data_IF_186606745523
#
_entry.id   IF_186606745523
#
_cell.length_a   1.000
_cell.length_b   1.000
_cell.length_c   1.000
_cell.angle_alpha   90.00
_cell.angle_beta   90.00
_cell.angle_gamma   90.00
#
_symmetry.space_group_name_H-M   'P 1'
#
loop_
_entity.id
_entity.type
_entity.pdbx_description
1 polymer ?
#
# COMPACT_ATOMS: atom_id res chain seq x y z
N UNK A 1 -0.68 6.97 -5.88
CA UNK A 1 -0.66 7.21 -3.89
C UNK A 1 -0.16 8.76 -3.65
N UNK A 2 0.08 9.40 -2.80
CA UNK A 2 0.49 10.68 -2.15
C UNK A 2 1.07 10.02 -1.05
N UNK A 3 1.96 11.19 -0.21
CA UNK A 3 2.81 10.39 1.12
C UNK A 3 1.80 10.85 2.31
N UNK A 4 0.32 11.96 1.91
CA UNK A 4 -0.52 11.46 2.99
C UNK A 4 -1.42 10.03 2.94
N UNK A 5 -1.80 9.81 1.84
CA UNK A 5 -2.60 8.50 1.89
C UNK A 5 -1.39 7.88 3.09
N UNK A 6 0.08 7.54 2.57
CA UNK A 6 0.92 6.29 4.04
C UNK A 6 0.66 6.66 4.82
N UNK A 7 0.59 8.26 5.37
CA UNK A 7 0.23 8.78 6.97
C UNK A 7 -0.82 8.23 7.33
N UNK A 8 -2.10 8.34 6.64
CA UNK A 8 -3.19 7.33 7.24
C UNK A 8 -3.52 5.95 7.49
N UNK A 9 -2.79 5.55 6.45
CA UNK A 9 -2.61 3.90 6.73
C UNK A 9 -1.90 3.85 7.38
N UNK A 10 -0.72 4.67 7.87
CA UNK A 10 0.31 3.97 9.15
C UNK A 10 -0.47 4.42 10.31
N UNK A 11 -1.66 5.20 10.61
CA UNK A 11 -2.11 6.01 11.54
C UNK A 11 -3.04 4.44 12.21
N UNK A 12 -3.82 4.33 11.18
CA UNK A 12 -4.39 2.47 10.78
C UNK A 12 -4.15 1.92 11.35
N UNK A 13 -3.12 1.22 10.77
CA UNK A 13 -1.79 -0.20 11.23
C UNK A 13 -1.19 0.10 12.52
N UNK A 14 -1.18 0.79 12.44
CA UNK A 14 -0.35 0.84 14.04
C UNK A 14 -1.30 1.23 15.32
N UNK A 15 -2.48 1.25 15.10
CA UNK A 15 -3.30 0.99 15.83
C UNK A 15 -4.59 -0.50 15.38
N UNK A 16 -3.82 -1.23 15.34
CA UNK A 16 -4.19 -2.69 14.33
C UNK A 16 -5.92 -2.85 13.43
N UNK A 17 -5.50 -1.26 13.03
CA UNK A 17 -6.62 -1.05 12.01
C UNK A 17 -6.58 -1.41 10.41
N UNK A 18 -6.96 -2.07 9.65
CA UNK A 18 -7.61 -2.79 8.69
C UNK A 18 -8.31 -1.20 7.72
N UNK A 19 -7.78 -0.52 6.80
CA UNK A 19 -8.66 -0.04 5.82
C UNK A 19 -8.50 -0.36 4.49
N UNK A 20 -10.04 -0.06 3.68
CA UNK A 20 -9.84 -0.13 2.21
C UNK A 20 -9.73 1.33 1.68
N UNK A 21 -9.20 1.59 0.65
CA UNK A 21 -9.25 2.30 -0.06
C UNK A 21 -10.04 3.05 -1.14
N UNK A 22 -10.91 3.74 -1.00
CA UNK A 22 -11.81 4.16 -2.21
C UNK A 22 -11.91 5.45 -2.67
N UNK A 23 -11.84 5.59 -3.82
CA UNK A 23 -12.06 7.19 -4.84
C UNK A 23 -12.77 7.95 -4.16
N UNK A 24 -12.84 9.10 -4.09
CA UNK A 24 -13.60 10.28 -3.30
C UNK A 24 -13.73 11.48 -4.21
N UNK A 25 -14.80 12.04 -4.00
CA UNK A 25 -14.34 13.37 -4.75
C UNK A 25 -15.61 14.09 -3.99
N UNK A 26 -15.11 14.59 -2.96
CA UNK A 26 -15.58 15.35 -1.56
C UNK A 26 -15.15 16.62 -1.69
N UNK A 27 -15.11 17.58 -1.24
CA UNK A 27 -14.52 18.97 -1.05
C UNK A 27 -14.17 19.07 0.36
N UNK A 28 -12.73 19.37 1.21
CA UNK A 28 -11.78 20.45 -0.27
C UNK A 28 -10.74 20.09 -0.76
N UNK A 29 -11.15 18.50 -1.39
CA UNK A 29 -10.08 17.67 -2.09
C UNK A 29 -10.02 17.85 -3.35
N UNK A 30 -9.00 17.37 -4.41
CA UNK A 30 -9.17 17.62 -5.72
C UNK A 30 -9.65 16.34 -6.22
N UNK A 31 -10.90 16.57 -7.30
CA UNK A 31 -11.83 15.39 -7.45
C UNK A 31 -11.07 13.83 -8.30
N UNK A 32 -10.04 14.24 -8.86
CA UNK A 32 -9.43 12.69 -9.42
C UNK A 32 -8.18 12.68 -8.75
N UNK A 33 -7.53 12.88 -7.20
CA UNK A 33 -6.38 13.03 -6.18
C UNK A 33 -6.27 12.86 -5.07
N UNK A 34 -7.84 12.34 -4.55
CA UNK A 34 -8.52 11.92 -3.43
C UNK A 34 -8.75 10.76 -2.85
N UNK A 35 -9.03 10.22 -2.20
CA UNK A 35 -9.53 9.29 -1.52
C UNK A 35 -9.72 8.99 0.03
N UNK A 36 -11.31 8.45 0.17
CA UNK A 36 -11.51 7.80 1.15
C UNK A 36 -10.92 6.49 1.90
N UNK A 37 -10.36 6.68 3.67
CA UNK A 37 -9.91 5.47 3.86
C UNK A 37 -11.78 4.76 4.97
N UNK A 38 -11.87 3.63 4.89
CA UNK A 38 -13.15 3.07 5.14
C UNK A 38 -12.46 1.67 5.98
N UNK A 39 -13.00 1.43 7.07
CA UNK A 39 -13.10 0.95 8.14
C UNK A 39 -13.78 -0.86 7.95
N UNK A 40 -13.46 -2.01 8.51
CA UNK A 40 -13.60 -3.15 7.71
C UNK A 40 -15.67 -2.75 8.19
N UNK A 41 -15.96 -2.16 9.26
CA UNK A 41 -17.22 -2.33 9.80
C UNK A 41 -17.83 -1.16 8.54
N UNK A 42 -17.24 -0.72 7.63
CA UNK A 42 -17.91 0.43 6.54
C UNK A 42 -17.82 1.96 6.77
N UNK A 43 -17.75 1.95 8.17
CA UNK A 43 -17.20 3.56 8.77
C UNK A 43 -16.21 4.13 7.97
N UNK A 44 -16.49 5.47 7.81
CA UNK A 44 -15.39 6.43 7.31
C UNK A 44 -14.53 7.24 8.27
N UNK A 45 -12.95 6.04 8.02
CA UNK A 45 -11.93 7.09 8.56
C UNK A 45 -11.23 8.13 8.90
N UNK A 46 -11.46 8.56 7.37
CA UNK A 46 -11.15 9.32 6.83
C UNK A 46 -11.04 9.58 5.57
N UNK A 47 -9.57 11.38 4.91
CA UNK A 47 -9.95 11.18 3.43
C UNK A 47 -8.54 12.10 3.28
N UNK A 48 -7.54 11.67 2.23
CA UNK A 48 -6.19 12.09 2.43
C UNK A 48 -6.05 12.66 0.43
N UNK A 49 -5.51 13.23 0.67
CA UNK A 49 -5.03 13.74 -1.21
C UNK A 49 -4.26 15.05 -1.40
N UNK A 50 -4.62 15.76 -2.84
CA UNK A 50 -4.35 17.12 -3.01
C UNK A 50 -5.39 17.88 -2.72
N UNK A 51 -5.20 19.06 -2.07
CA UNK A 51 -6.36 19.89 -2.01
C UNK A 51 -6.98 20.30 -3.11
N UNK A 52 -8.15 20.65 -3.12
CA UNK A 52 -8.60 21.58 -4.62
C UNK A 52 -8.19 23.04 -5.43
N UNK A 53 -8.15 23.01 -6.07
CA UNK A 53 -6.55 24.14 -6.76
C UNK A 53 -7.11 25.72 -6.33
N UNK A 54 -8.45 25.74 -5.91
CA UNK A 54 -9.59 26.93 -5.82
C UNK A 54 -8.83 27.12 -4.18
N UNK A 55 -8.79 26.11 -3.29
CA UNK A 55 -8.57 26.06 -1.89
C UNK A 55 -7.19 26.56 -1.84
N UNK A 56 -6.60 25.65 -2.56
CA UNK A 56 -4.96 26.42 -2.10
C UNK A 56 -4.67 27.71 -2.87
N UNK A 57 -5.31 28.33 -3.58
CA UNK A 57 -5.77 29.88 -4.16
C UNK A 57 -5.57 30.54 -2.72
N UNK A 58 -6.96 30.16 -2.23
CA UNK A 58 -8.06 30.93 -1.26
C UNK A 58 -7.21 31.58 -0.04
N UNK A 59 -6.50 29.97 0.73
CA UNK A 59 -5.38 30.00 1.17
C UNK A 59 -3.88 30.49 1.23
N UNK A 60 -3.46 30.69 0.45
CA UNK A 60 -2.04 31.13 -0.16
C UNK A 60 -1.01 29.69 0.47
N UNK A 61 -1.72 28.89 -0.39
CA UNK A 61 -1.16 27.40 -0.18
C UNK A 61 -0.34 27.03 -1.44
N UNK A 62 0.29 26.77 -1.36
CA UNK A 62 1.52 25.95 -2.63
C UNK A 62 0.28 24.79 -3.78
N UNK A 63 0.57 25.24 -5.17
CA UNK A 63 -0.15 24.03 -5.61
C UNK A 63 0.66 22.90 -5.74
N UNK A 64 -0.32 22.10 -5.47
CA UNK A 64 -0.33 20.63 -5.41
C UNK A 64 -0.22 20.01 -3.81
N UNK A 65 -0.87 21.04 -2.59
CA UNK A 65 -0.41 21.02 -1.17
C UNK A 65 -1.53 19.71 -0.80
N UNK A 66 -0.62 19.00 -0.44
CA UNK A 66 -1.79 17.33 0.06
C UNK A 66 -2.08 17.86 1.18
N UNK A 67 -3.16 17.02 1.93
CA UNK A 67 -3.40 16.74 3.45
C UNK A 67 -4.23 15.84 3.31
N UNK A 68 -4.29 15.29 5.10
CA UNK A 68 -5.29 14.40 5.18
C UNK A 68 -6.00 14.69 6.42
N UNK A 69 -7.37 14.38 6.40
CA UNK A 69 -7.87 14.42 8.28
C UNK A 69 -8.46 12.96 8.41
N UNK A 70 -8.55 12.77 9.77
CA UNK A 70 -8.81 11.51 10.19
C UNK A 70 -9.82 11.82 11.37
N UNK A 71 -11.10 10.93 11.42
CA UNK A 71 -11.85 11.56 12.72
C UNK A 71 -11.83 10.33 13.52
N UNK A 72 -11.38 11.13 14.73
CA UNK A 72 -10.85 10.50 15.84
C UNK A 72 -12.05 9.77 16.36
N UNK A 73 -12.59 10.13 16.53
CA UNK A 73 -13.91 9.15 17.29
C UNK A 73 -14.02 7.96 16.83
N UNK A 74 -14.38 7.77 15.42
CA UNK A 74 -13.89 6.49 14.52
C UNK A 74 -12.99 5.76 15.03
N UNK A 75 -11.73 6.51 14.89
CA UNK A 75 -10.44 5.84 15.01
C UNK A 75 -10.45 5.39 16.64
N UNK A 76 -11.07 5.98 17.84
CA UNK A 76 -11.18 5.38 19.25
C UNK A 76 -12.21 4.40 19.40
N UNK A 77 -12.79 4.62 18.94
CA UNK A 77 -14.46 3.79 18.90
C UNK A 77 -14.19 2.08 18.77
N UNK A 78 -12.82 2.06 17.76
CA UNK A 78 -12.29 0.65 17.72
C UNK A 78 -12.01 0.14 19.28
N UNK A 79 -12.64 -1.02 19.58
CA UNK A 79 -12.56 -1.94 20.90
C UNK A 79 -10.96 -2.35 20.72
N UNK A 80 -10.87 -2.57 19.51
CA UNK A 80 -9.42 -3.38 19.39
C UNK A 80 -8.13 -2.74 19.25
N UNK A 81 -7.79 -0.93 19.59
CA UNK A 81 -6.92 -0.71 19.64
C UNK A 81 -5.53 -0.69 20.38
N UNK A 82 -5.78 -2.40 20.85
CA UNK A 82 -5.04 -3.22 21.24
C UNK A 82 -3.44 -3.43 19.93
N UNK A 83 -2.71 -2.72 19.95
CA UNK A 83 -1.44 -3.24 19.81
C UNK A 83 -0.95 -4.71 19.92
N UNK A 84 -0.75 -5.81 18.48
CA UNK A 84 -0.38 -6.69 18.69
C UNK A 84 -0.11 -7.41 19.88
N UNK A 85 -0.69 -8.33 19.66
CA UNK A 85 -0.53 -9.93 20.50
C UNK A 85 0.09 -10.77 19.58
N UNK A 86 0.29 -10.43 18.75
CA UNK A 86 1.47 -11.11 17.79
C UNK A 86 2.84 -11.83 18.27
N UNK A 87 2.52 -12.94 18.91
CA UNK A 87 3.46 -13.98 19.01
C UNK A 87 5.11 -12.36 18.52
N UNK A 88 5.67 -12.68 19.10
CA UNK A 88 7.30 -12.13 18.42
C UNK A 88 7.84 -13.40 18.17
N UNK A 89 7.94 -13.52 16.52
CA UNK A 89 8.88 -14.56 16.53
C UNK A 89 10.45 -14.34 16.24
N UNK A 90 10.88 -15.14 17.27
CA UNK A 90 12.42 -15.23 17.14
C UNK A 90 13.56 -15.42 16.03
N UNK A 91 12.68 -15.80 15.33
CA UNK A 91 13.29 -16.53 13.97
C UNK A 91 13.15 -15.22 12.69
N UNK A 92 14.63 -15.64 12.28
CA UNK A 92 15.05 -14.41 11.73
C UNK A 92 14.28 -14.00 10.04
N UNK A 93 14.21 -12.94 9.53
CA UNK A 93 13.12 -12.74 8.70
C UNK A 93 14.35 -12.61 6.79
N UNK A 94 13.31 -13.40 6.21
CA UNK A 94 13.97 -13.36 4.63
C UNK A 94 13.56 -12.19 3.99
N UNK A 95 14.19 -11.34 3.10
CA UNK A 95 13.79 -10.27 2.65
C UNK A 95 14.10 -10.65 1.08
N UNK A 96 13.02 -10.35 0.47
CA UNK A 96 13.46 -10.34 -1.33
C UNK A 96 12.61 -8.94 -1.79
N UNK A 97 13.60 -8.58 -2.78
CA UNK A 97 13.37 -7.49 -3.38
C UNK A 97 12.68 -8.05 -4.73
N UNK A 98 11.75 -7.48 -5.42
CA UNK A 98 11.07 -7.24 -6.95
C UNK A 98 10.85 -6.31 -7.53
N UNK A 99 11.08 -5.59 -8.53
CA UNK A 99 10.54 -4.94 -9.44
C UNK A 99 9.62 -5.37 -10.57
N UNK A 100 8.33 -4.68 -10.74
CA UNK A 100 7.57 -5.13 -11.81
C UNK A 100 6.83 -4.43 -12.58
N UNK A 101 7.20 -4.13 -13.80
CA UNK A 101 6.82 -3.11 -14.92
C UNK A 101 4.89 -3.63 -15.38
N UNK A 102 4.35 -2.79 -15.29
CA UNK A 102 3.11 -2.93 -15.09
C UNK A 102 2.25 -1.86 -16.63
N UNK A 103 0.99 -1.23 -16.15
CA UNK A 103 0.38 -0.35 -17.02
C UNK A 103 -0.09 0.85 -16.18
N UNK A 104 0.35 1.90 -16.66
CA UNK A 104 0.44 3.22 -15.70
C UNK A 104 -0.93 3.45 -15.12
N UNK A 105 -1.97 2.85 -15.84
CA UNK A 105 -3.16 3.43 -14.69
C UNK A 105 -3.98 1.86 -13.71
N UNK A 106 -2.85 0.29 -13.49
CA UNK A 106 -3.11 -0.59 -12.80
C UNK A 106 -2.30 0.37 -11.41
N UNK A 107 -3.69 0.31 -10.76
CA UNK A 107 -3.60 0.52 -9.11
C UNK A 107 -2.43 -0.20 -8.45
N UNK A 108 -1.34 0.70 -7.64
CA UNK A 108 -0.30 0.32 -6.77
C UNK A 108 -0.86 -1.11 -5.90
N UNK A 109 -2.32 -0.96 -5.63
CA UNK A 109 -2.74 -1.51 -4.29
C UNK A 109 -3.53 -2.99 -4.80
N UNK A 110 -3.84 -2.72 -6.16
CA UNK A 110 -4.52 -3.95 -6.95
C UNK A 110 -3.07 -5.05 -6.87
N UNK A 111 -2.26 -4.69 -7.34
CA UNK A 111 -0.99 -5.02 -7.95
C UNK A 111 -0.28 -5.65 -6.19
N UNK A 112 -0.23 -4.98 -5.26
CA UNK A 112 0.39 -5.35 -3.88
C UNK A 112 -1.09 -6.18 -3.62
N UNK A 113 -1.67 -6.15 -3.57
CA UNK A 113 -3.07 -7.09 -2.83
C UNK A 113 -2.88 -8.53 -3.81
N UNK A 114 -2.78 -8.74 -5.39
CA UNK A 114 -2.04 -9.99 -5.72
C UNK A 114 -1.04 -10.15 -5.29
N UNK A 115 0.27 -9.55 -5.32
CA UNK A 115 1.27 -10.45 -4.72
C UNK A 115 1.40 -10.48 -3.30
N UNK A 116 0.61 -10.46 -2.05
CA UNK A 116 0.49 -10.86 -0.65
C UNK A 116 -0.31 -12.34 -1.29
N UNK A 117 -1.51 -12.53 -2.19
CA UNK A 117 -1.91 -13.34 -2.47
C UNK A 117 -1.05 -14.63 -2.78
N UNK A 118 -0.58 -14.18 -3.58
CA UNK A 118 0.87 -15.24 -4.58
C UNK A 118 2.05 -15.50 -3.33
N UNK A 119 2.52 -14.80 -2.35
CA UNK A 119 3.32 -14.78 -2.03
C UNK A 119 3.05 -15.99 -0.72
N UNK A 120 1.60 -16.31 -0.38
CA UNK A 120 1.64 -17.12 1.08
C UNK A 120 1.37 -16.60 2.43
N UNK A 121 1.20 -17.72 3.26
CA UNK A 121 0.70 -16.71 4.84
C UNK A 121 2.46 -16.66 5.50
N UNK A 122 3.22 -16.67 4.73
CA UNK A 122 4.64 -16.46 5.71
C UNK A 122 5.25 -15.11 4.86
N UNK A 123 4.15 -14.22 4.26
CA UNK A 123 4.37 -13.16 3.56
C UNK A 123 4.00 -12.32 5.39
N UNK A 124 4.98 -11.88 6.13
CA UNK A 124 5.09 -11.02 7.12
C UNK A 124 4.84 -9.58 6.85
N UNK A 125 5.41 -8.71 5.87
CA UNK A 125 5.50 -7.37 5.46
C UNK A 125 5.52 -7.70 3.72
N UNK A 126 4.74 -6.33 3.20
CA UNK A 126 4.75 -6.04 1.79
C UNK A 126 4.60 -4.68 1.87
N UNK A 127 5.98 -3.96 1.30
CA UNK A 127 6.44 -2.31 1.26
C UNK A 127 6.65 -2.26 -0.17
N UNK A 128 6.28 -1.51 -0.81
CA UNK A 128 6.57 -0.36 -1.99
C UNK A 128 7.24 0.41 -1.10
N UNK A 129 8.62 0.76 -1.98
CA UNK A 129 9.72 1.61 -1.74
C UNK A 129 10.09 2.28 -2.97
N UNK A 130 9.65 1.84 -4.14
CA UNK A 130 10.14 2.68 -5.17
C UNK A 130 8.88 3.22 -6.05
N UNK A 131 8.56 3.87 -7.56
CA UNK A 131 7.82 4.01 -8.10
C UNK A 131 8.56 4.72 -9.62
N UNK A 132 8.91 4.20 -10.24
CA UNK A 132 9.79 4.65 -11.81
C UNK A 132 9.08 4.97 -13.08
N UNK A 133 8.91 6.16 -13.26
CA UNK A 133 8.18 6.16 -14.69
C UNK A 133 8.68 7.18 -15.23
N UNK A 134 9.76 6.24 -16.63
CA UNK A 134 10.79 7.23 -17.39
C UNK A 134 10.87 6.34 -18.79
N UNK A 135 11.69 7.24 -19.00
CA UNK A 135 11.76 7.02 -20.67
C UNK A 135 12.90 5.65 -20.95
N UNK A 136 13.03 4.42 -20.42
CA UNK A 136 13.44 3.46 -19.72
C UNK A 136 12.78 2.25 -19.45
N UNK A 137 11.44 3.07 -20.11
CA UNK A 137 9.74 2.10 -19.90
C UNK A 137 9.29 1.66 -21.66
N UNK A 138 8.43 1.07 -21.66
CA UNK A 138 7.46 1.22 -22.54
C UNK A 138 6.80 1.99 -22.24
N UNK A 139 6.09 2.93 -23.63
CA UNK A 139 5.07 4.11 -23.52
C UNK A 139 3.93 3.53 -22.58
N UNK A 140 3.24 4.35 -21.54
CA UNK A 140 2.13 3.40 -20.91
C UNK A 140 2.74 2.29 -20.30
N UNK A 141 3.55 2.39 -19.54
CA UNK A 141 4.37 1.47 -18.36
C UNK A 141 4.58 2.24 -17.25
N UNK A 142 4.54 1.54 -15.81
CA UNK A 142 5.29 2.31 -14.76
C UNK A 142 5.97 0.85 -13.95
N UNK A 143 6.74 1.15 -13.56
CA UNK A 143 7.92 -0.03 -12.10
C UNK A 143 7.65 0.54 -11.20
N UNK A 144 7.11 -0.91 -10.02
CA UNK A 144 6.97 -0.47 -9.08
C UNK A 144 7.82 -1.73 -8.71
N UNK A 145 8.75 -1.40 -7.39
CA UNK A 145 9.23 -1.81 -6.73
C UNK A 145 8.95 -2.22 -5.23
N UNK A 146 8.88 -3.38 -4.86
CA UNK A 146 8.37 -4.32 -3.89
C UNK A 146 9.40 -4.97 -2.60
N UNK A 147 9.69 -4.87 -1.79
CA UNK A 147 10.14 -5.20 -0.90
C UNK A 147 9.10 -6.70 -0.07
N UNK A 148 9.02 -8.04 -0.17
CA UNK A 148 8.93 -8.59 0.48
C UNK A 148 9.28 -9.44 1.99
N UNK A 149 8.52 -8.94 2.86
CA UNK A 149 9.91 -9.72 4.29
C UNK A 149 8.80 -11.04 4.76
N UNK A 150 9.47 -12.22 4.56
CA UNK A 150 9.07 -13.70 4.79
C UNK A 150 9.22 -13.51 5.94
N UNK A 151 8.91 -14.68 7.25
CA UNK A 151 9.00 -15.13 8.07
C UNK A 151 8.15 -16.29 8.14
N UNK A 152 8.87 -17.48 8.97
CA UNK A 152 7.85 -18.50 9.61
C UNK A 152 8.02 -18.64 11.11
N UNK A 153 6.63 -18.96 11.40
CA UNK A 153 6.51 -18.73 12.96
C UNK A 153 7.01 -19.50 13.86
N UNK A 154 7.65 -21.12 13.35
CA UNK A 154 8.19 -21.89 13.48
C UNK A 154 9.55 -22.49 13.22
N UNK A 155 9.97 -21.96 12.29
CA UNK A 155 11.45 -22.20 11.73
C UNK A 155 12.09 -21.17 11.22
N UNK A 156 13.39 -20.95 11.16
CA UNK A 156 14.02 -20.74 9.97
C UNK A 156 13.92 -20.97 7.97
N UNK A 157 13.21 -19.85 7.74
CA UNK A 157 13.23 -19.42 6.10
C UNK A 157 14.27 -19.89 5.55
N UNK A 158 14.70 -20.50 4.99
CA UNK A 158 15.55 -21.40 4.00
C UNK A 158 15.57 -20.06 2.49
N UNK A 159 16.82 -19.27 2.20
CA UNK A 159 16.81 -18.91 0.86
C UNK A 159 16.03 -19.26 -0.30
N UNK A 160 16.40 -20.59 -0.63
CA UNK A 160 15.31 -20.89 -1.90
C UNK A 160 14.27 -21.00 -1.42
N UNK A 161 13.36 -21.38 -0.25
CA UNK A 161 12.03 -21.06 0.35
C UNK A 161 11.26 -19.54 0.16
N UNK A 162 11.93 -18.46 0.42
CA UNK A 162 11.72 -17.14 0.54
C UNK A 162 11.50 -17.02 -1.32
N UNK A 163 12.30 -17.68 -2.09
CA UNK A 163 12.94 -17.02 -3.57
C UNK A 163 11.51 -17.91 -4.27
N UNK A 164 10.89 -19.19 -3.43
CA UNK A 164 10.03 -19.80 -4.56
C UNK A 164 8.50 -19.06 -4.16
N UNK A 165 8.63 -18.35 -2.64
CA UNK A 165 7.24 -17.90 -2.77
C UNK A 165 7.21 -16.36 -3.12
N UNK A 166 8.36 -15.50 -3.16
CA UNK A 166 8.34 -14.32 -4.27
C UNK A 166 8.23 -14.52 -6.14
N UNK A 167 8.89 -16.27 -6.23
CA UNK A 167 8.19 -16.51 -7.69
C UNK A 167 6.54 -16.42 -8.20
N UNK A 168 6.06 -17.44 -6.79
CA UNK A 168 4.95 -17.59 -6.96
C UNK A 168 3.91 -16.34 -7.05
N UNK A 169 4.48 -15.27 -6.28
CA UNK A 169 4.00 -13.55 -6.21
C UNK A 169 3.65 -13.19 -7.50
N UNK A 170 4.94 -13.18 -8.40
CA UNK A 170 5.24 -12.49 -9.27
C UNK A 170 4.55 -13.43 -10.47
N UNK A 171 4.66 -14.26 -10.52
CA UNK A 171 3.78 -15.79 -11.50
C UNK A 171 2.51 -14.91 -11.40
N UNK A 172 1.64 -14.94 -9.95
CA UNK A 172 0.16 -14.49 -10.28
C UNK A 172 0.03 -13.00 -10.50
N UNK A 173 0.98 -12.36 -10.22
CA UNK A 173 0.96 -11.04 -11.18
C UNK A 173 1.21 -10.66 -12.27
N UNK A 174 1.80 -11.51 -13.18
CA UNK A 174 1.75 -11.78 -14.61
C UNK A 174 0.46 -12.24 -15.32
N UNK A 175 0.27 -13.18 -14.05
CA UNK A 175 -1.00 -13.90 -14.99
C UNK A 175 -2.22 -12.97 -15.06
N UNK A 176 -2.68 -12.27 -13.40
CA UNK A 176 -3.79 -11.20 -13.61
C UNK A 176 -3.48 -10.16 -14.48
N UNK A 177 -2.13 -9.29 -14.23
CA UNK A 177 -1.98 -8.29 -14.61
C UNK A 177 -0.97 -7.87 -16.17
N UNK A 178 -0.56 -8.97 -16.39
CA UNK A 178 0.74 -8.88 -17.01
C UNK A 178 2.23 -8.45 -16.69
N UNK A 179 1.95 -8.71 -15.40
CA UNK A 179 3.75 -7.79 -14.72
C UNK A 179 4.84 -8.70 -15.34
N UNK A 180 5.95 -7.69 -15.52
CA UNK A 180 7.06 -8.46 -15.95
C UNK A 180 7.94 -8.47 -14.91
N UNK A 181 9.04 -8.74 -15.25
CA UNK A 181 10.26 -8.73 -13.58
C UNK A 181 10.94 -7.92 -14.02
N UNK A 182 11.03 -6.96 -13.97
CA UNK A 182 12.25 -5.80 -14.29
C UNK A 182 13.49 -6.15 -13.99
N UNK A 183 14.90 -6.80 -15.29
CA UNK A 183 15.80 -7.00 -15.18
C UNK A 183 17.20 -5.87 -14.47
#
# INVERSE_FOLDING_TARGET
>A
MCSSDLTVRRIAETNGLEVTVEVDQIAPWHPGRAAKFVLADGQTLGHAGELHPKVCENLGLPARTVGFEIDLDALLAQDDLRAWDGALSTYPVSRQDVALIVDADLPTQTLAATLREGAGEELELLETFDLYTGDQLPEGKKSLAFRLTFRAPDRTLKADEASAMREAATKLAAERHGAEVRS
#
